data_IF_758502124511
#
_entry.id   IF_758502124511
#
_cell.length_a   1.000
_cell.length_b   1.000
_cell.length_c   1.000
_cell.angle_alpha   90.00
_cell.angle_beta   90.00
_cell.angle_gamma   90.00
#
_symmetry.space_group_name_H-M   'P 1'
#
loop_
_entity.id
_entity.type
_entity.pdbx_description
1 polymer ?
#
# COMPACT_ATOMS: atom_id res chain seq x y z
N UNK A 1 -63.52 14.26 -34.42
CA UNK A 1 -62.72 13.19 -34.96
C UNK A 1 -61.11 14.05 -34.63
N UNK A 2 -60.16 13.76 -34.20
CA UNK A 2 -58.70 14.00 -34.33
C UNK A 2 -58.13 14.52 -33.22
N UNK A 3 -57.64 13.61 -32.37
CA UNK A 3 -56.05 13.61 -31.47
C UNK A 3 -55.89 14.64 -30.56
N UNK A 4 -55.28 14.52 -29.17
CA UNK A 4 -54.15 15.08 -28.67
C UNK A 4 -53.30 16.04 -28.46
N UNK A 5 -53.46 16.28 -27.17
CA UNK A 5 -51.79 16.97 -26.40
C UNK A 5 -52.14 17.30 -25.16
N UNK A 6 -51.75 16.67 -23.95
CA UNK A 6 -50.47 17.00 -22.96
C UNK A 6 -50.27 18.42 -22.90
N UNK A 7 -50.27 18.22 -21.49
CA UNK A 7 -49.18 18.63 -20.49
C UNK A 7 -49.48 19.26 -19.39
N UNK A 8 -49.18 19.17 -17.85
CA UNK A 8 -48.66 20.25 -16.42
C UNK A 8 -49.10 21.09 -16.67
N UNK A 9 -49.65 21.57 -14.83
CA UNK A 9 -48.83 22.62 -14.02
C UNK A 9 -49.81 22.05 -13.03
N UNK A 10 -49.44 21.72 -11.63
CA UNK A 10 -49.68 21.83 -9.87
C UNK A 10 -49.62 23.29 -9.62
N UNK A 11 -51.07 23.26 -8.85
CA UNK A 11 -50.76 24.40 -7.75
C UNK A 11 -50.41 23.98 -6.60
N UNK A 12 -49.70 24.54 -6.18
CA UNK A 12 -49.96 24.79 -4.29
C UNK A 12 -50.83 24.01 -3.64
N UNK A 13 -49.95 23.75 -2.10
CA UNK A 13 -50.83 24.18 -0.86
C UNK A 13 -50.61 22.83 0.29
N UNK A 14 -49.97 23.51 1.00
CA UNK A 14 -50.40 23.58 2.67
C UNK A 14 -50.58 21.73 3.09
N UNK A 15 -50.40 21.75 4.41
CA UNK A 15 -50.61 20.41 5.50
C UNK A 15 -50.01 20.47 6.83
N UNK A 16 -50.20 20.64 7.52
CA UNK A 16 -49.54 20.60 9.09
C UNK A 16 -49.99 19.03 9.33
N UNK A 17 -49.65 18.39 10.61
CA UNK A 17 -49.60 17.48 10.62
C UNK A 17 -48.62 16.67 11.73
N UNK A 18 -48.68 16.17 13.01
CA UNK A 18 -48.55 15.40 14.18
C UNK A 18 -46.70 15.02 14.54
N UNK A 19 -46.47 15.80 15.71
CA UNK A 19 -45.89 15.38 16.77
C UNK A 19 -45.44 13.92 16.59
N UNK A 20 -44.02 13.48 17.12
CA UNK A 20 -43.30 12.34 16.38
C UNK A 20 -42.76 11.99 15.01
N UNK A 21 -41.78 13.40 14.82
CA UNK A 21 -40.86 12.68 13.66
C UNK A 21 -39.25 13.01 14.46
N UNK A 22 -38.83 11.82 13.66
CA UNK A 22 -37.71 11.45 14.33
C UNK A 22 -36.26 12.13 13.69
N UNK A 23 -37.16 13.04 13.18
CA UNK A 23 -35.61 14.31 12.51
C UNK A 23 -36.20 15.76 13.43
N UNK A 24 -36.99 15.78 14.43
CA UNK A 24 -36.92 16.87 15.60
C UNK A 24 -35.43 17.03 16.24
N UNK A 25 -34.46 16.18 16.57
CA UNK A 25 -33.20 16.11 16.52
C UNK A 25 -32.45 16.94 15.60
N UNK A 26 -32.85 17.35 14.10
CA UNK A 26 -32.26 17.80 13.59
C UNK A 26 -32.32 18.96 13.38
N UNK A 27 -33.47 19.92 13.60
CA UNK A 27 -33.32 21.12 14.37
C UNK A 27 -33.04 22.15 15.31
N UNK A 28 -32.55 20.81 16.35
CA UNK A 28 -31.51 21.37 16.98
C UNK A 28 -30.04 21.41 16.91
N UNK A 29 -29.77 20.99 15.59
CA UNK A 29 -28.45 20.94 15.60
C UNK A 29 -28.14 22.20 14.47
N UNK A 30 -28.43 23.62 14.45
CA UNK A 30 -28.63 24.44 13.48
C UNK A 30 -27.48 25.75 14.32
N UNK A 31 -26.84 25.14 15.71
CA UNK A 31 -26.08 25.92 16.35
C UNK A 31 -25.27 25.57 16.87
N UNK A 32 -24.60 24.51 15.72
CA UNK A 32 -22.65 24.26 16.15
C UNK A 32 -21.81 25.31 15.62
N UNK A 33 -20.68 25.87 17.02
CA UNK A 33 -19.73 26.53 16.71
C UNK A 33 -19.17 26.19 15.53
N UNK A 34 -19.09 27.77 14.22
CA UNK A 34 -18.17 27.64 13.55
C UNK A 34 -17.15 27.81 14.06
N UNK A 35 -16.20 26.51 14.41
CA UNK A 35 -14.73 26.65 14.51
C UNK A 35 -14.01 25.44 14.18
N UNK A 36 -13.95 25.48 12.50
CA UNK A 36 -12.29 23.94 12.59
C UNK A 36 -11.61 24.97 12.43
N UNK A 37 -10.31 24.39 13.54
CA UNK A 37 -9.07 25.24 13.73
C UNK A 37 -9.03 24.69 11.77
N UNK A 38 -8.38 25.82 11.56
CA UNK A 38 -7.49 25.70 10.21
C UNK A 38 -6.05 25.35 10.70
N UNK A 39 -6.25 24.08 11.07
CA UNK A 39 -4.97 23.40 10.74
C UNK A 39 -4.78 23.04 9.19
N UNK A 40 -3.61 23.93 8.61
CA UNK A 40 -2.97 24.01 7.65
C UNK A 40 -2.47 22.62 7.67
N UNK A 41 -2.49 21.88 7.95
CA UNK A 41 -1.83 20.60 7.70
C UNK A 41 -2.13 20.33 6.16
N UNK A 42 -0.66 21.47 5.68
CA UNK A 42 -0.39 20.93 4.14
C UNK A 42 -0.39 19.75 4.33
N UNK A 43 -0.12 18.87 2.97
CA UNK A 43 -0.25 17.47 2.96
C UNK A 43 1.67 17.60 3.45
N UNK A 44 2.26 16.97 4.36
CA UNK A 44 3.55 16.75 5.08
C UNK A 44 3.91 15.53 3.86
N UNK A 45 4.06 16.13 2.87
CA UNK A 45 4.85 15.54 1.60
C UNK A 45 5.44 14.50 2.47
N UNK A 46 5.32 12.79 2.40
CA UNK A 46 6.43 12.25 3.51
C UNK A 46 7.55 12.40 2.94
N UNK A 47 8.48 12.99 4.52
CA UNK A 47 9.63 13.55 4.09
C UNK A 47 10.71 12.94 3.32
N UNK A 48 11.38 13.70 2.54
CA UNK A 48 12.77 13.09 1.86
C UNK A 48 12.80 12.49 2.87
N UNK A 49 12.76 10.93 3.04
CA UNK A 49 13.88 10.09 3.83
C UNK A 49 15.03 10.27 2.57
N UNK A 50 15.88 11.18 3.08
CA UNK A 50 17.25 11.22 2.66
C UNK A 50 17.50 9.83 2.88
N UNK A 51 18.16 9.45 1.99
CA UNK A 51 19.15 8.10 1.49
C UNK A 51 20.34 8.11 2.78
N UNK A 52 20.57 9.20 3.81
CA UNK A 52 21.52 8.60 4.72
C UNK A 52 21.60 8.36 5.43
N UNK A 53 21.39 7.07 5.09
CA UNK A 53 22.64 5.86 6.10
C UNK A 53 23.00 5.09 4.76
N UNK A 54 24.71 5.32 4.82
CA UNK A 54 26.01 4.93 4.49
C UNK A 54 25.72 3.20 5.20
N UNK A 55 24.41 2.50 4.67
CA UNK A 55 24.47 1.31 5.03
C UNK A 55 25.62 0.61 4.51
N UNK A 56 26.52 0.71 5.64
CA UNK A 56 27.68 -0.39 5.53
C UNK A 56 27.34 -1.67 4.49
N UNK A 57 27.81 -1.77 3.06
CA UNK A 57 27.49 -1.96 2.20
C UNK A 57 26.60 -3.76 2.23
N UNK A 58 25.12 -3.56 2.72
CA UNK A 58 24.85 -5.15 3.01
C UNK A 58 24.92 -6.07 1.69
N UNK A 59 25.26 -7.12 2.02
CA UNK A 59 25.73 -7.97 1.20
C UNK A 59 24.31 -8.95 1.46
N UNK A 60 23.31 -9.31 -0.09
CA UNK A 60 22.53 -9.67 0.14
C UNK A 60 22.38 -11.13 -0.69
N UNK A 61 22.34 -12.24 -0.61
CA UNK A 61 22.28 -13.07 -1.58
C UNK A 61 20.67 -13.51 -1.98
N UNK A 62 21.21 -13.95 -3.70
CA UNK A 62 20.04 -14.05 -4.36
C UNK A 62 20.06 -15.47 -5.05
N UNK A 63 18.81 -16.12 -4.82
CA UNK A 63 19.14 -17.83 -5.13
C UNK A 63 17.66 -17.92 -5.88
N UNK A 64 18.19 -18.61 -6.98
CA UNK A 64 16.36 -19.02 -7.92
C UNK A 64 16.68 -20.38 -7.61
N UNK A 65 15.07 -20.96 -7.37
CA UNK A 65 14.50 -22.12 -6.86
C UNK A 65 13.30 -22.29 -7.91
N UNK A 66 14.09 -23.58 -8.78
CA UNK A 66 12.61 -24.10 -10.02
C UNK A 66 12.52 -25.42 -9.54
N UNK A 67 13.17 -26.36 -8.45
CA UNK A 67 13.19 -27.72 -8.22
C UNK A 67 11.68 -28.01 -7.74
N UNK A 68 11.02 -28.90 -8.30
CA UNK A 68 9.86 -29.38 -7.66
C UNK A 68 8.31 -28.69 -7.53
N UNK A 69 8.22 -27.60 -8.27
CA UNK A 69 7.28 -26.52 -8.38
C UNK A 69 6.60 -26.50 -9.57
N UNK A 70 6.38 -27.29 -10.01
CA UNK A 70 5.91 -27.58 -11.40
C UNK A 70 6.01 -26.70 -12.74
N UNK A 71 7.04 -26.52 -13.10
CA UNK A 71 7.53 -24.95 -13.51
C UNK A 71 7.63 -23.62 -12.93
N UNK A 72 7.25 -23.13 -11.84
CA UNK A 72 7.06 -21.91 -11.31
C UNK A 72 8.59 -21.65 -10.94
N UNK A 73 8.91 -20.94 -11.43
CA UNK A 73 10.62 -20.24 -10.84
C UNK A 73 9.96 -19.68 -9.37
N UNK A 74 10.97 -18.97 -8.41
CA UNK A 74 10.57 -18.41 -7.12
C UNK A 74 12.18 -17.64 -6.96
N UNK A 75 12.30 -16.81 -6.19
CA UNK A 75 13.43 -15.99 -5.81
C UNK A 75 13.44 -15.79 -4.71
N UNK A 76 14.41 -15.91 -4.01
CA UNK A 76 14.76 -16.12 -2.52
C UNK A 76 15.91 -15.12 -2.15
N UNK A 77 15.29 -14.34 -1.43
CA UNK A 77 16.63 -13.04 -0.83
C UNK A 77 17.06 -13.37 0.46
N UNK A 78 18.16 -13.69 0.48
CA UNK A 78 18.79 -14.42 2.25
C UNK A 78 20.11 -13.14 2.18
N UNK A 79 20.12 -13.00 3.63
CA UNK A 79 21.00 -11.90 3.94
C UNK A 79 20.13 -10.52 4.72
N UNK A 80 19.15 -10.77 5.09
CA UNK A 80 18.17 -9.63 5.51
C UNK A 80 18.28 -9.86 7.33
N UNK A 81 19.13 -10.93 7.78
CA UNK A 81 19.21 -10.97 9.57
C UNK A 81 20.34 -10.82 9.69
N UNK A 82 20.88 -11.55 11.24
CA UNK A 82 22.63 -11.11 11.69
C UNK A 82 23.37 -11.54 10.38
N UNK A 83 24.29 -10.88 9.74
CA UNK A 83 24.92 -9.83 10.50
C UNK A 83 25.19 -8.22 9.92
N UNK A 84 23.28 -8.36 8.72
CA UNK A 84 23.09 -7.15 8.41
C UNK A 84 22.05 -5.96 9.50
N UNK A 85 21.54 -6.34 10.62
CA UNK A 85 20.82 -5.47 11.61
C UNK A 85 19.75 -5.07 11.01
N UNK A 86 19.13 -5.81 10.28
CA UNK A 86 18.00 -4.97 9.81
C UNK A 86 16.48 -5.67 10.72
N UNK A 87 15.82 -4.80 11.18
CA UNK A 87 14.14 -5.46 11.90
C UNK A 87 13.35 -6.12 11.31
N UNK A 88 12.25 -6.35 11.54
CA UNK A 88 11.62 -7.28 11.11
C UNK A 88 10.48 -6.67 10.14
N UNK A 89 10.04 -5.45 10.63
CA UNK A 89 9.79 -4.05 9.67
C UNK A 89 10.58 -3.23 9.38
N UNK A 90 11.72 -3.43 8.90
CA UNK A 90 12.56 -3.03 8.07
C UNK A 90 12.57 -3.74 6.62
N UNK A 91 12.49 -5.43 6.99
CA UNK A 91 12.49 -6.86 5.77
C UNK A 91 11.34 -6.29 5.37
N UNK A 92 10.18 -6.68 6.10
CA UNK A 92 8.73 -6.42 5.44
C UNK A 92 8.61 -5.34 4.74
N UNK A 93 9.33 -3.84 4.71
CA UNK A 93 9.09 -2.72 3.95
C UNK A 93 9.89 -3.20 2.54
N UNK A 94 11.10 -3.70 2.83
CA UNK A 94 11.83 -3.70 1.36
C UNK A 94 10.94 -4.93 0.97
N UNK A 95 10.63 -6.06 1.75
CA UNK A 95 9.36 -6.91 0.83
C UNK A 95 8.47 -6.57 -0.06
N UNK A 96 7.08 -5.32 0.87
CA UNK A 96 6.29 -4.84 -0.09
C UNK A 96 6.59 -4.03 -1.07
N UNK A 97 7.77 -2.88 -0.61
CA UNK A 97 8.61 -1.89 -2.15
C UNK A 97 8.72 -3.48 -3.22
N UNK A 98 9.31 -4.31 -2.76
CA UNK A 98 9.96 -5.47 -4.04
C UNK A 98 8.58 -5.69 -4.53
N UNK A 99 7.71 -6.23 -3.92
CA UNK A 99 6.28 -6.65 -4.44
C UNK A 99 5.28 -6.05 -5.26
N UNK A 100 6.00 -4.42 -4.91
CA UNK A 100 4.91 -3.72 -5.57
C UNK A 100 5.52 -3.02 -6.97
N UNK A 101 7.15 -3.12 -6.77
CA UNK A 101 7.84 -2.74 -8.13
C UNK A 101 7.73 -4.10 -9.30
N UNK A 102 8.09 -5.40 -8.98
CA UNK A 102 7.99 -6.10 -9.35
C UNK A 102 6.69 -6.51 -9.84
N UNK A 103 5.07 -6.43 -9.33
CA UNK A 103 4.04 -6.93 -9.37
C UNK A 103 3.85 -8.39 -8.93
N UNK A 104 4.85 -9.13 -8.07
CA UNK A 104 4.45 -10.06 -7.71
C UNK A 104 4.24 -10.69 -6.57
N UNK A 105 3.98 -12.02 -5.91
CA UNK A 105 3.47 -12.03 -4.85
C UNK A 105 4.91 -12.61 -4.42
N UNK A 106 4.82 -12.63 -3.29
CA UNK A 106 5.99 -12.97 -2.40
C UNK A 106 5.71 -12.73 -0.52
N UNK A 107 6.44 -13.99 0.20
CA UNK A 107 6.20 -14.02 1.69
C UNK A 107 8.27 -13.85 2.15
N UNK A 108 7.32 -13.07 3.38
CA UNK A 108 8.83 -13.46 4.04
C UNK A 108 9.51 -14.50 4.94
N UNK A 109 9.73 -15.22 4.77
CA UNK A 109 9.87 -16.21 5.72
C UNK A 109 11.59 -16.21 7.03
N UNK A 110 11.36 -16.32 8.12
CA UNK A 110 11.94 -15.96 9.22
C UNK A 110 12.54 -17.38 9.66
N UNK A 111 13.51 -17.49 9.71
CA UNK A 111 14.52 -18.40 10.03
C UNK A 111 15.68 -18.46 11.25
N UNK A 112 15.23 -18.26 12.15
CA UNK A 112 15.82 -18.07 13.65
C UNK A 112 16.11 -16.25 13.68
N UNK A 113 17.39 -16.09 13.74
CA UNK A 113 17.85 -14.91 13.41
C UNK A 113 18.24 -14.47 12.12
N UNK A 114 17.93 -15.07 11.16
CA UNK A 114 18.09 -14.98 9.53
C UNK A 114 16.54 -14.44 9.20
N UNK A 115 16.21 -13.89 8.08
CA UNK A 115 15.45 -13.50 7.43
C UNK A 115 15.70 -13.65 5.90
N UNK A 116 14.46 -14.11 4.91
CA UNK A 116 14.69 -14.32 3.70
C UNK A 116 13.79 -14.21 2.54
N UNK A 117 13.38 -13.45 1.69
CA UNK A 117 11.97 -13.31 1.00
C UNK A 117 12.00 -13.57 -0.23
N UNK A 118 10.84 -14.62 -0.01
CA UNK A 118 10.79 -15.43 -1.54
C UNK A 118 9.48 -14.60 -2.56
N UNK A 119 10.10 -14.52 -3.85
CA UNK A 119 9.25 -13.49 -4.37
C UNK A 119 8.95 -14.66 -5.38
N UNK A 120 7.70 -14.81 -5.87
CA UNK A 120 7.50 -15.55 -7.01
C UNK A 120 7.50 -15.16 -8.54
N UNK A 121 8.51 -15.86 -8.98
CA UNK A 121 8.62 -15.47 -10.98
C UNK A 121 10.25 -15.98 -10.81
N UNK A 122 10.35 -15.53 -12.02
CA UNK A 122 11.97 -15.94 -12.53
C UNK A 122 13.16 -14.23 -12.79
N UNK A 123 12.56 -13.29 -12.20
CA UNK A 123 13.13 -12.27 -12.29
C UNK A 123 13.81 -12.00 -11.58
N UNK A 124 14.97 -12.66 -11.77
CA UNK A 124 16.12 -12.74 -10.61
C UNK A 124 16.75 -11.29 -11.05
N UNK A 125 17.09 -11.13 -12.46
CA UNK A 125 17.63 -9.75 -12.70
C UNK A 125 17.37 -8.66 -12.35
N UNK A 126 15.62 -7.78 -12.21
CA UNK A 126 15.17 -6.66 -12.03
C UNK A 126 15.29 -7.11 -10.05
N UNK A 127 15.08 -7.47 -9.68
CA UNK A 127 15.48 -8.07 -7.87
C UNK A 127 16.35 -7.54 -7.98
N UNK A 128 17.94 -7.74 -8.34
CA UNK A 128 19.33 -7.57 -8.30
C UNK A 128 19.34 -5.90 -8.54
N UNK A 129 19.23 -5.75 -9.26
CA UNK A 129 18.53 -4.41 -10.17
C UNK A 129 18.05 -3.34 -9.12
N UNK A 130 17.03 -3.65 -8.82
CA UNK A 130 16.53 -3.12 -7.58
C UNK A 130 16.72 -2.86 -5.97
N UNK A 131 17.51 -3.90 -6.37
CA UNK A 131 18.32 -3.78 -4.83
C UNK A 131 19.79 -3.21 -4.65
N UNK A 132 20.47 -3.24 -5.87
CA UNK A 132 21.62 -2.46 -6.38
C UNK A 132 21.18 -0.70 -6.22
N UNK A 133 20.18 -0.60 -7.06
CA UNK A 133 19.66 1.15 -6.87
C UNK A 133 19.55 1.53 -5.42
N UNK A 134 19.34 0.61 -4.72
CA UNK A 134 19.23 0.56 -2.62
C UNK A 134 20.05 0.93 -2.24
N UNK A 135 21.49 0.79 -3.27
CA UNK A 135 22.73 0.66 -2.24
C UNK A 135 23.23 -0.45 -1.81
N UNK A 136 22.13 -1.66 -2.12
CA UNK A 136 22.37 -3.15 -1.49
C UNK A 136 23.54 -3.41 -2.38
N UNK A 137 24.56 -4.62 -2.09
CA UNK A 137 25.57 -5.15 -2.49
C UNK A 137 24.73 -6.59 -2.98
N UNK A 138 24.14 -7.33 -4.53
CA UNK A 138 23.71 -8.38 -4.16
C UNK A 138 24.60 -9.55 -4.83
N UNK A 139 24.51 -10.50 -4.66
CA UNK A 139 25.51 -11.60 -4.46
C UNK A 139 24.63 -12.92 -5.20
N UNK A 140 24.80 -14.06 -5.92
CA UNK A 140 24.46 -15.24 -6.47
C UNK A 140 23.94 -14.91 -8.39
N UNK A 141 22.52 -15.36 -7.87
CA UNK A 141 22.02 -15.45 -9.71
C UNK A 141 21.36 -14.29 -9.97
N UNK A 142 22.03 -13.54 -10.75
CA UNK A 142 21.82 -12.38 -11.56
C UNK A 142 21.55 -12.59 -12.73
N UNK A 143 21.48 -13.67 -13.47
CA UNK A 143 21.03 -14.03 -14.76
C UNK A 143 20.00 -15.34 -14.81
#
# INVERSE_FOLDING_TARGET
MGKKSKTNGSPAGAGGGTQDSPFAVLAALSGLPTELPVANVAPEIPGTREPARTKTRVRLVLRRETKHRGGKAVIIVAGLGAPAGFDLHDTEELARQLKHQLGCGGTVEEHGEDREIVLQGDQAGKVAELLRARGFRVDGVTS
#
